data_IF_565618093610
#
_entry.id   IF_565618093610
#
_cell.length_a   1.000
_cell.length_b   1.000
_cell.length_c   1.000
_cell.angle_alpha   90.00
_cell.angle_beta   90.00
_cell.angle_gamma   90.00
#
_symmetry.space_group_name_H-M   'P 1'
#
loop_
_entity.id
_entity.type
_entity.pdbx_description
1 polymer ?
#
# COMPACT_ATOMS: atom_id res chain seq x y z
N UNK A 1 100.88 16.44 13.90
CA UNK A 1 100.05 17.27 14.89
C UNK A 1 98.85 17.21 14.10
N UNK A 2 97.57 16.56 14.09
CA UNK A 2 96.46 16.58 13.00
C UNK A 2 95.70 16.34 14.16
N UNK A 3 94.32 17.53 14.29
CA UNK A 3 93.55 17.56 15.48
C UNK A 3 92.17 16.98 14.53
N UNK A 4 91.59 16.12 14.93
CA UNK A 4 90.07 15.32 14.39
C UNK A 4 88.74 16.18 14.86
N UNK A 5 88.31 16.69 13.94
CA UNK A 5 86.88 17.59 13.96
C UNK A 5 85.89 16.54 13.96
N UNK A 6 85.26 16.02 15.14
CA UNK A 6 83.79 15.04 15.28
C UNK A 6 82.42 16.07 14.93
N UNK A 7 82.11 16.33 13.86
CA UNK A 7 80.67 16.45 13.38
C UNK A 7 79.70 16.04 14.03
N UNK A 8 78.85 16.29 14.78
CA UNK A 8 77.70 15.65 14.88
C UNK A 8 76.49 15.44 13.77
N UNK A 9 76.09 14.12 13.66
CA UNK A 9 75.47 13.72 12.86
C UNK A 9 73.69 13.85 13.16
N UNK A 10 73.53 15.10 12.83
CA UNK A 10 71.89 15.50 12.92
C UNK A 10 71.13 14.28 11.78
N UNK A 11 70.58 13.33 12.72
CA UNK A 11 69.88 12.72 12.10
C UNK A 11 68.31 13.43 12.34
N UNK A 12 67.47 13.75 10.80
CA UNK A 12 66.53 14.22 10.64
C UNK A 12 65.51 12.84 10.99
N UNK A 13 64.52 13.23 12.05
CA UNK A 13 63.33 12.25 12.41
C UNK A 13 62.32 12.47 11.02
N UNK A 14 62.54 12.02 10.24
CA UNK A 14 61.14 11.88 9.30
C UNK A 14 59.85 11.54 10.31
N UNK A 15 59.21 12.81 10.16
CA UNK A 15 57.98 12.70 10.97
C UNK A 15 57.00 12.34 9.72
N UNK A 16 56.75 10.94 8.98
CA UNK A 16 56.08 10.39 8.55
C UNK A 16 54.34 10.70 8.82
N UNK A 17 53.60 11.95 8.81
CA UNK A 17 52.46 12.18 8.71
C UNK A 17 51.72 10.91 7.93
N UNK A 18 51.26 10.31 8.79
CA UNK A 18 50.57 9.25 7.54
C UNK A 18 49.19 10.12 8.03
N UNK A 19 48.89 10.80 7.10
CA UNK A 19 47.33 11.12 6.66
C UNK A 19 46.38 10.30 6.20
N UNK A 20 45.92 9.77 7.28
CA UNK A 20 45.00 8.21 7.02
C UNK A 20 43.79 9.83 6.74
N UNK A 21 43.82 9.54 4.98
CA UNK A 21 42.95 10.05 4.30
C UNK A 21 42.06 8.96 4.61
N UNK A 22 40.88 9.67 5.50
CA UNK A 22 39.51 8.41 5.81
C UNK A 22 39.38 9.06 4.10
N UNK A 23 39.18 7.73 3.35
CA UNK A 23 38.34 7.75 2.61
C UNK A 23 36.12 7.63 2.52
N UNK A 24 36.37 8.98 2.98
CA UNK A 24 34.72 9.47 2.86
C UNK A 24 34.65 9.28 1.48
N UNK A 25 34.03 8.19 1.06
CA UNK A 25 33.52 7.67 -0.21
C UNK A 25 32.02 8.83 -0.85
N UNK A 26 32.87 10.16 -0.71
CA UNK A 26 31.92 10.92 -1.50
C UNK A 26 31.23 10.27 -2.64
N UNK A 27 30.00 10.00 -1.89
CA UNK A 27 29.06 9.86 -3.47
C UNK A 27 29.17 10.48 -3.87
N UNK A 28 29.55 10.90 -4.93
CA UNK A 28 29.03 12.06 -6.04
C UNK A 28 27.57 12.08 -6.20
N UNK A 29 26.95 12.81 -5.36
CA UNK A 29 25.15 13.40 -5.78
C UNK A 29 25.60 13.92 -6.71
N UNK A 30 24.91 13.12 -7.94
CA UNK A 30 24.99 13.15 -9.44
C UNK A 30 23.43 14.10 -9.35
N UNK A 31 23.97 15.86 -9.32
CA UNK A 31 23.05 16.85 -9.25
C UNK A 31 22.19 17.05 -10.74
N UNK A 32 21.19 15.18 -10.37
CA UNK A 32 20.41 15.82 -11.65
C UNK A 32 19.39 17.24 -12.08
N UNK A 33 19.56 17.93 -12.60
CA UNK A 33 18.94 18.98 -12.66
C UNK A 33 17.43 18.59 -13.42
N UNK A 34 16.54 18.48 -12.94
CA UNK A 34 14.79 17.82 -12.98
C UNK A 34 14.48 19.14 -13.59
N UNK A 35 13.96 18.17 -15.20
CA UNK A 35 13.46 19.37 -15.90
C UNK A 35 11.40 19.13 -15.51
N UNK A 36 11.10 18.19 -14.65
CA UNK A 36 9.98 17.57 -14.77
C UNK A 36 9.87 17.08 -13.15
N UNK A 37 8.78 17.05 -12.31
CA UNK A 37 8.47 16.26 -11.10
C UNK A 37 8.97 14.84 -11.60
N UNK A 38 9.15 13.97 -12.52
CA UNK A 38 9.49 12.72 -12.58
C UNK A 38 10.91 12.51 -12.41
N UNK A 39 11.36 13.91 -12.93
CA UNK A 39 13.39 13.53 -13.09
C UNK A 39 13.94 14.20 -12.10
N UNK A 40 13.02 14.59 -10.60
CA UNK A 40 13.82 15.18 -9.39
C UNK A 40 13.56 14.13 -8.40
N UNK A 41 14.71 14.13 -7.74
CA UNK A 41 14.68 12.54 -7.12
C UNK A 41 14.09 13.71 -5.49
N UNK A 42 12.81 12.48 -5.04
CA UNK A 42 12.12 13.53 -4.12
C UNK A 42 12.60 14.91 -2.95
N UNK A 43 13.93 14.22 -2.44
CA UNK A 43 14.55 15.03 -1.32
C UNK A 43 15.42 16.12 -2.14
N UNK A 44 15.01 16.13 -3.10
CA UNK A 44 15.77 17.69 -4.29
C UNK A 44 14.09 18.31 -4.34
N UNK A 45 13.52 18.16 -3.85
CA UNK A 45 12.29 18.38 -4.46
C UNK A 45 11.50 19.68 -3.22
N UNK A 46 11.63 20.92 -4.21
CA UNK A 46 11.68 22.41 -3.24
C UNK A 46 9.72 21.76 -2.93
N UNK A 47 8.98 22.03 -1.84
CA UNK A 47 8.03 21.88 -1.41
C UNK A 47 6.89 23.02 -0.72
N UNK A 48 6.06 22.99 -0.56
CA UNK A 48 5.45 23.87 0.37
C UNK A 48 4.46 23.30 1.10
N UNK A 49 4.52 23.18 2.16
CA UNK A 49 2.90 22.40 3.16
C UNK A 49 2.21 23.70 3.17
N UNK A 50 0.96 23.88 2.86
CA UNK A 50 -0.38 24.27 3.52
C UNK A 50 -1.29 23.63 4.17
N UNK A 51 -1.37 24.22 5.16
CA UNK A 51 -2.06 23.08 6.35
C UNK A 51 -3.88 23.69 6.24
N UNK A 52 -4.81 22.65 6.98
CA UNK A 52 -6.22 22.98 7.01
C UNK A 52 -6.55 23.40 6.06
N UNK A 53 -6.64 22.75 4.82
CA UNK A 53 -7.01 23.07 3.68
C UNK A 53 -8.75 21.94 3.36
N UNK A 54 -9.46 22.34 2.62
CA UNK A 54 -10.54 21.60 2.14
C UNK A 54 -10.44 20.45 1.03
N UNK A 55 -10.31 19.43 1.24
CA UNK A 55 -10.05 18.63 -0.19
C UNK A 55 -11.34 18.92 -1.31
N UNK A 56 -10.86 18.72 -2.04
CA UNK A 56 -11.60 18.90 -3.75
C UNK A 56 -12.97 18.05 -3.52
N UNK A 57 -14.03 18.64 -4.11
CA UNK A 57 -15.46 17.48 -3.69
C UNK A 57 -15.47 16.55 -4.82
N UNK A 58 -13.96 16.51 -6.10
CA UNK A 58 -14.45 15.30 -6.45
C UNK A 58 -13.23 13.86 -5.79
N UNK A 59 -12.75 14.78 -4.77
CA UNK A 59 -11.78 13.59 -3.90
C UNK A 59 -12.25 13.21 -2.69
N UNK A 60 -13.60 14.18 -2.67
CA UNK A 60 -14.10 13.38 -0.90
C UNK A 60 -15.37 12.56 -0.85
N UNK A 61 -15.60 12.07 -2.42
CA UNK A 61 -16.67 11.29 -2.62
C UNK A 61 -16.08 9.90 -2.45
N UNK A 62 -16.12 9.23 -1.09
CA UNK A 62 -15.96 7.86 -0.64
C UNK A 62 -16.66 7.18 -1.90
N UNK A 63 -16.35 6.28 -3.29
CA UNK A 63 -16.97 5.40 -3.66
C UNK A 63 -17.75 4.54 -3.02
N UNK A 64 -19.23 4.80 -2.71
CA UNK A 64 -20.46 4.41 -2.92
C UNK A 64 -19.86 3.01 -3.97
N UNK A 65 -20.09 1.67 -2.87
CA UNK A 65 -20.40 0.55 -4.04
C UNK A 65 -22.02 0.54 -4.36
N UNK A 66 -21.67 1.04 -5.45
CA UNK A 66 -23.16 1.06 -6.44
C UNK A 66 -23.20 -0.36 -6.71
N UNK A 67 -24.18 -1.45 -6.63
CA UNK A 67 -24.08 -2.70 -6.93
C UNK A 67 -24.94 -2.33 -8.52
N UNK A 68 -24.69 -3.05 -9.53
CA UNK A 68 -25.27 -3.25 -10.78
C UNK A 68 -26.53 -4.02 -10.72
N UNK A 69 -27.64 -2.58 -10.67
CA UNK A 69 -29.21 -3.43 -10.47
C UNK A 69 -29.47 -4.56 -11.38
N UNK A 70 -28.71 -4.83 -12.70
CA UNK A 70 -29.04 -5.89 -13.22
C UNK A 70 -28.46 -7.11 -12.66
N UNK A 71 -27.54 -7.01 -12.22
CA UNK A 71 -26.53 -8.64 -11.61
C UNK A 71 -27.47 -8.64 -10.23
N UNK A 72 -27.67 -7.65 -9.62
CA UNK A 72 -28.62 -7.73 -8.21
C UNK A 72 -29.70 -8.43 -8.69
N UNK A 73 -30.24 -8.27 -9.53
CA UNK A 73 -31.45 -8.85 -9.65
C UNK A 73 -31.10 -10.37 -10.34
N UNK A 74 -30.14 -10.82 -10.87
CA UNK A 74 -30.01 -12.33 -11.04
C UNK A 74 -29.75 -12.94 -9.76
N UNK A 75 -28.94 -12.00 -8.99
CA UNK A 75 -28.76 -12.61 -7.03
C UNK A 75 -30.07 -13.20 -7.08
N UNK A 76 -30.44 -12.47 -6.70
CA UNK A 76 -32.26 -12.39 -6.27
C UNK A 76 -33.09 -13.13 -7.13
N UNK A 77 -33.21 -13.51 -7.97
CA UNK A 77 -33.54 -14.29 -8.84
C UNK A 77 -33.51 -15.63 -8.91
N UNK A 78 -32.41 -15.90 -8.54
CA UNK A 78 -31.78 -17.38 -9.08
C UNK A 78 -29.94 -17.93 -8.36
N UNK A 79 -29.99 -16.89 -7.25
CA UNK A 79 -28.74 -17.29 -6.61
C UNK A 79 -29.10 -16.60 -5.11
N UNK A 80 -30.19 -17.32 -4.44
CA UNK A 80 -30.72 -16.26 -3.19
C UNK A 80 -30.32 -16.88 -2.12
N UNK A 81 -29.08 -17.77 -1.82
CA UNK A 81 -28.59 -18.49 -1.09
C UNK A 81 -26.96 -17.79 -1.29
N UNK A 82 -26.71 -16.90 -1.92
CA UNK A 82 -25.27 -16.31 -2.10
C UNK A 82 -25.85 -14.47 -2.17
N UNK A 83 -24.88 -13.99 -0.84
CA UNK A 83 -24.56 -12.59 -0.39
C UNK A 83 -23.94 -11.88 -1.52
N UNK A 84 -24.51 -11.14 -2.22
CA UNK A 84 -23.90 -10.26 -3.33
C UNK A 84 -23.34 -9.12 -2.63
N UNK A 85 -21.92 -9.16 -2.65
CA UNK A 85 -21.03 -8.25 -1.59
C UNK A 85 -21.20 -6.66 -2.02
N UNK A 86 -20.57 -6.98 -3.58
CA UNK A 86 -20.17 -5.85 -4.32
C UNK A 86 -20.10 -6.03 -5.83
N UNK A 87 -19.61 -4.64 -6.99
CA UNK A 87 -19.71 -5.23 -8.38
C UNK A 87 -18.99 -4.47 -8.73
N UNK A 88 -17.66 -4.39 -9.95
CA UNK A 88 -17.12 -3.44 -10.38
C UNK A 88 -16.73 -3.56 -11.77
N UNK A 89 -17.80 -2.37 -12.52
CA UNK A 89 -17.61 -1.95 -13.30
C UNK A 89 -16.22 -2.60 -14.12
N UNK A 90 -16.24 -2.76 -15.56
CA UNK A 90 -14.76 -2.35 -16.59
C UNK A 90 -15.22 -1.33 -17.09
N UNK A 91 -13.58 -0.58 -17.40
CA UNK A 91 -13.90 0.96 -17.67
C UNK A 91 -14.50 0.90 -18.85
N UNK A 92 -14.67 -0.26 -19.88
CA UNK A 92 -15.41 0.18 -21.29
C UNK A 92 -17.12 -0.17 -20.63
N UNK A 93 -17.55 -0.26 -19.76
CA UNK A 93 -18.96 -0.40 -19.13
C UNK A 93 -19.85 -1.47 -20.08
N UNK A 94 -18.83 -2.58 -20.09
CA UNK A 94 -19.66 -3.52 -21.00
C UNK A 94 -19.68 -4.99 -20.03
N UNK A 95 -18.52 -4.77 -19.07
CA UNK A 95 -18.72 -6.45 -18.13
C UNK A 95 -19.13 -5.63 -16.54
N UNK A 96 -19.26 -6.73 -15.74
CA UNK A 96 -19.51 -6.21 -14.18
C UNK A 96 -18.78 -7.58 -13.57
N UNK A 97 -17.64 -7.46 -12.64
CA UNK A 97 -17.31 -8.19 -11.98
C UNK A 97 -18.49 -8.48 -10.74
N UNK A 98 -19.10 -9.56 -10.42
CA UNK A 98 -19.97 -9.80 -8.96
C UNK A 98 -18.69 -10.43 -8.30
N UNK A 99 -19.01 -9.79 -6.50
CA UNK A 99 -17.93 -10.82 -5.86
C UNK A 99 -19.26 -10.80 -4.62
N UNK A 100 -19.33 -12.41 -4.24
CA UNK A 100 -20.24 -12.80 -3.66
C UNK A 100 -20.05 -14.03 -2.67
N UNK A 101 -20.25 -13.96 -1.34
CA UNK A 101 -20.13 -14.87 -0.52
C UNK A 101 -21.15 -15.78 -0.21
N UNK A 102 -20.82 -16.87 -0.15
CA UNK A 102 -21.52 -18.13 0.08
C UNK A 102 -21.47 -18.54 1.61
N UNK A 103 -22.67 -19.65 1.59
CA UNK A 103 -22.68 -20.39 3.35
C UNK A 103 -21.21 -21.52 3.22
N UNK A 104 -20.76 -22.20 2.45
CA UNK A 104 -19.39 -22.43 2.23
C UNK A 104 -18.48 -21.82 2.47
N UNK A 105 -17.94 -20.50 2.54
CA UNK A 105 -17.10 -19.46 2.52
C UNK A 105 -17.10 -19.03 3.89
N UNK A 106 -15.44 -18.98 4.43
CA UNK A 106 -15.51 -17.96 5.39
C UNK A 106 -15.46 -16.89 5.48
N UNK A 107 -15.91 -15.75 6.39
CA UNK A 107 -16.58 -14.62 6.10
C UNK A 107 -15.70 -13.68 5.58
N UNK A 108 -14.62 -14.00 5.20
CA UNK A 108 -12.98 -13.22 5.37
C UNK A 108 -12.41 -13.57 3.82
N UNK A 109 -13.63 -14.90 2.84
CA UNK A 109 -13.38 -14.86 2.03
C UNK A 109 -14.52 -14.48 1.15
N UNK A 110 -14.43 -14.59 -0.18
CA UNK A 110 -15.50 -14.30 -1.52
C UNK A 110 -15.01 -14.98 -2.59
N UNK A 111 -16.38 -14.90 -3.49
CA UNK A 111 -16.27 -15.85 -4.92
C UNK A 111 -16.21 -14.84 -5.84
N UNK A 112 -15.83 -14.99 -7.13
CA UNK A 112 -15.87 -13.80 -7.77
C UNK A 112 -16.51 -14.27 -9.87
N UNK A 113 -17.27 -13.63 -10.20
CA UNK A 113 -18.07 -14.39 -11.14
C UNK A 113 -17.97 -12.67 -12.51
N UNK A 114 -17.95 -13.25 -13.85
CA UNK A 114 -18.31 -12.55 -14.83
C UNK A 114 -19.45 -12.18 -15.21
N UNK A 115 -19.70 -10.85 -15.66
CA UNK A 115 -21.51 -10.53 -16.08
C UNK A 115 -21.21 -9.57 -17.20
N UNK A 116 -22.30 -9.90 -17.51
CA UNK A 116 -22.95 -8.41 -18.48
C UNK A 116 -22.90 -7.20 -17.83
N UNK A 117 -23.07 -5.93 -18.64
CA UNK A 117 -23.93 -5.00 -17.74
C UNK A 117 -25.20 -5.15 -17.84
N UNK A 118 -26.04 -5.72 -18.83
CA UNK A 118 -26.94 -6.72 -18.82
C UNK A 118 -27.51 -7.42 -17.45
N UNK A 119 -26.27 -7.78 -16.94
CA UNK A 119 -26.59 -8.68 -16.14
C UNK A 119 -26.64 -10.61 -16.42
N UNK A 120 -26.02 -10.59 -17.96
CA UNK A 120 -26.05 -12.08 -18.25
C UNK A 120 -24.72 -12.65 -17.60
N UNK A 121 -24.88 -13.98 -17.25
CA UNK A 121 -24.13 -14.23 -16.23
C UNK A 121 -23.16 -14.92 -17.45
N UNK A 122 -22.00 -14.62 -17.43
CA UNK A 122 -20.19 -14.91 -18.43
C UNK A 122 -20.06 -16.28 -17.81
N UNK A 123 -19.30 -16.15 -16.58
CA UNK A 123 -18.02 -16.83 -16.31
C UNK A 123 -18.35 -17.04 -15.02
N UNK A 124 -18.07 -18.23 -14.14
CA UNK A 124 -16.98 -18.46 -12.86
C UNK A 124 -15.46 -17.75 -13.36
N UNK A 125 -14.38 -16.86 -12.28
CA UNK A 125 -13.30 -15.98 -12.83
C UNK A 125 -12.54 -17.40 -11.64
N UNK A 126 -12.86 -18.07 -10.60
CA UNK A 126 -12.16 -18.25 -9.42
C UNK A 126 -12.15 -19.63 -9.58
N UNK A 127 -11.27 -20.35 -9.61
CA UNK A 127 -11.26 -22.23 -9.56
C UNK A 127 -11.50 -22.03 -7.79
N UNK A 128 -11.95 -23.67 -7.30
CA UNK A 128 -12.67 -23.85 -5.97
C UNK A 128 -11.28 -23.77 -4.86
N UNK A 129 -10.07 -24.33 -5.61
CA UNK A 129 -9.45 -24.42 -4.77
C UNK A 129 -8.90 -23.09 -4.10
N UNK A 130 -8.49 -22.36 -4.81
CA UNK A 130 -8.46 -20.40 -4.72
C UNK A 130 -9.85 -19.47 -3.72
N UNK A 131 -9.18 -19.08 -2.73
CA UNK A 131 -9.72 -18.31 -1.90
C UNK A 131 -9.77 -16.66 -2.24
N UNK A 132 -10.38 -15.99 -3.06
CA UNK A 132 -10.44 -14.18 -2.73
C UNK A 132 -10.33 -13.77 -1.56
N UNK A 133 -9.43 -13.04 -1.04
CA UNK A 133 -9.80 -11.98 0.08
C UNK A 133 -9.73 -10.57 -0.14
N UNK A 134 -9.70 -9.81 0.78
CA UNK A 134 -10.28 -8.32 0.35
C UNK A 134 -10.65 -7.90 -0.61
N UNK A 135 -11.86 -7.79 -0.75
CA UNK A 135 -13.09 -7.42 -2.18
C UNK A 135 -12.56 -6.02 -2.30
N UNK A 136 -12.21 -5.18 -1.36
CA UNK A 136 -11.86 -4.30 -1.80
C UNK A 136 -10.82 -3.65 -2.68
N UNK A 137 -9.49 -4.77 -3.10
CA UNK A 137 -8.93 -4.31 -3.47
C UNK A 137 -9.06 -5.15 -5.12
N UNK A 138 -10.46 -5.79 -5.62
CA UNK A 138 -10.48 -6.56 -7.09
C UNK A 138 -10.75 -5.23 -7.66
N UNK A 139 -9.74 -5.48 -8.73
CA UNK A 139 -10.01 -3.69 -9.76
C UNK A 139 -9.67 -4.65 -11.21
N UNK A 140 -10.24 -3.70 -12.11
CA UNK A 140 -9.72 -3.87 -13.61
C UNK A 140 -8.60 -2.86 -13.44
N UNK A 141 -7.37 -3.15 -14.31
CA UNK A 141 -6.56 -2.14 -15.18
C UNK A 141 -7.41 -0.99 -15.63
N UNK A 142 -7.03 0.03 -15.79
CA UNK A 142 -7.83 1.52 -16.12
C UNK A 142 -7.88 1.15 -17.42
N UNK A 143 -7.10 0.25 -18.10
CA UNK A 143 -7.26 0.32 -19.80
C UNK A 143 -8.28 -0.94 -20.01
N UNK A 144 -8.59 -1.28 -18.74
CA UNK A 144 -9.69 -3.03 -18.91
C UNK A 144 -9.26 -4.31 -19.79
N UNK A 145 -7.84 -4.39 -19.84
CA UNK A 145 -7.68 -5.73 -20.41
C UNK A 145 -7.12 -6.66 -19.20
N UNK A 146 -6.94 -5.97 -18.57
CA UNK A 146 -6.60 -7.08 -16.89
C UNK A 146 -7.92 -6.92 -15.85
N UNK A 147 -8.00 -8.37 -14.86
CA UNK A 147 -8.63 -8.18 -13.83
C UNK A 147 -7.62 -8.69 -12.75
N UNK A 148 -7.28 -8.20 -11.95
CA UNK A 148 -6.86 -8.48 -10.78
C UNK A 148 -7.39 -8.55 -9.26
N UNK A 149 -6.80 -9.63 -8.11
CA UNK A 149 -7.26 -9.94 -7.21
C UNK A 149 -6.67 -10.35 -6.36
N UNK A 150 -6.68 -10.24 -5.00
CA UNK A 150 -5.65 -11.04 -4.19
C UNK A 150 -6.39 -12.80 -3.64
N UNK A 151 -5.79 -13.38 -3.57
CA UNK A 151 -5.78 -14.63 -3.11
C UNK A 151 -5.50 -15.73 -2.49
N UNK A 152 -5.18 -17.06 -2.09
CA UNK A 152 -4.70 -17.96 -1.42
C UNK A 152 -4.97 -18.85 -1.71
N UNK A 153 -3.85 -20.35 -1.59
CA UNK A 153 -4.51 -21.55 -1.82
C UNK A 153 -5.71 -21.77 -0.58
N UNK A 154 -6.91 -22.75 -0.80
CA UNK A 154 -8.29 -23.03 0.68
C UNK A 154 -6.72 -24.10 1.07
N UNK A 155 -6.32 -24.60 2.26
CA UNK A 155 -6.32 -25.25 3.12
C UNK A 155 -7.39 -26.26 2.83
N UNK A 156 -6.97 -27.99 2.20
CA UNK A 156 -7.51 -29.21 1.97
C UNK A 156 -8.08 -29.20 3.37
N UNK A 157 -9.59 -29.81 3.30
CA UNK A 157 -10.23 -30.27 4.46
C UNK A 157 -9.41 -31.43 5.24
N UNK A 158 -9.14 -31.09 6.43
CA UNK A 158 -8.23 -31.93 7.34
C UNK A 158 -9.05 -33.17 7.19
N UNK A 159 -8.36 -34.72 6.57
CA UNK A 159 -9.29 -35.72 6.14
C UNK A 159 -9.88 -36.24 7.73
N UNK A 160 -10.82 -36.09 7.65
CA UNK A 160 -12.00 -36.48 8.78
C UNK A 160 -10.94 -37.99 9.53
N UNK A 161 -10.89 -38.25 10.52
CA UNK A 161 -10.58 -39.35 10.94
C UNK A 161 -11.10 -40.60 10.89
N UNK A 162 -10.86 -41.37 9.97
CA UNK A 162 -11.57 -42.17 9.24
C UNK A 162 -11.83 -43.27 10.06
N UNK A 163 -12.91 -43.61 11.16
CA UNK A 163 -13.51 -44.68 12.10
C UNK A 163 -12.39 -46.19 11.57
N UNK A 164 -11.37 -46.10 12.15
CA UNK A 164 -10.58 -47.41 12.00
C UNK A 164 -11.63 -48.48 12.00
N UNK A 165 -12.29 -49.01 10.50
CA UNK A 165 -12.40 -50.48 10.37
C UNK A 165 -11.60 -51.69 10.41
N UNK A 166 -11.67 -53.09 11.82
CA UNK A 166 -11.06 -53.97 11.47
C UNK A 166 -10.92 -54.30 10.22
N UNK A 167 -9.86 -54.92 9.67
CA UNK A 167 -10.47 -55.85 8.21
C UNK A 167 -11.59 -56.84 8.20
N UNK A 168 -12.46 -57.14 8.08
CA UNK A 168 -13.43 -58.26 7.37
C UNK A 168 -12.54 -58.54 6.18
N UNK A 169 -12.28 -59.82 5.85
CA UNK A 169 -11.43 -60.72 5.03
C UNK A 169 -12.37 -60.57 3.56
N UNK A 170 -11.35 -59.99 2.66
CA UNK A 170 -11.37 -61.27 1.01
C UNK A 170 -12.50 -60.80 0.40
N UNK A 171 -13.28 -59.51 -0.14
CA UNK A 171 -14.13 -60.08 -1.55
C UNK A 171 -13.08 -58.97 -2.39
N UNK A 172 -12.58 -59.20 -3.65
CA UNK A 172 -11.69 -58.77 -4.25
C UNK A 172 -12.74 -57.81 -5.28
N UNK A 173 -12.40 -56.45 -5.28
CA UNK A 173 -13.45 -55.66 -5.96
C UNK A 173 -12.81 -55.51 -7.67
N UNK A 174 -13.45 -55.70 -8.66
CA UNK A 174 -13.01 -55.23 -10.09
C UNK A 174 -12.86 -53.67 -10.13
N UNK A 175 -11.74 -53.55 -10.51
CA UNK A 175 -11.90 -51.54 -10.70
C UNK A 175 -12.45 -51.27 -12.06
N UNK A 176 -13.95 -50.64 -11.04
CA UNK A 176 -14.60 -49.81 -12.11
C UNK A 176 -13.60 -48.82 -11.71
N UNK A 177 -13.17 -48.15 -13.13
CA UNK A 177 -12.69 -47.07 -13.55
C UNK A 177 -14.07 -45.74 -13.44
N UNK A 178 -13.60 -45.25 -11.85
CA UNK A 178 -14.42 -43.93 -11.71
C UNK A 178 -14.59 -43.11 -13.29
N UNK A 179 -15.32 -42.47 -14.10
CA UNK A 179 -15.10 -41.60 -14.91
C UNK A 179 -14.33 -40.70 -14.04
N UNK A 180 -13.11 -40.18 -14.72
CA UNK A 180 -12.24 -38.88 -14.42
C UNK A 180 -13.24 -37.36 -15.00
N UNK A 181 -13.31 -37.13 -14.62
CA UNK A 181 -13.92 -35.96 -14.74
C UNK A 181 -12.97 -34.94 -14.98
N UNK A 182 -13.05 -34.75 -15.92
CA UNK A 182 -12.22 -33.27 -16.40
C UNK A 182 -12.20 -32.23 -15.45
N UNK A 183 -11.33 -31.53 -15.01
CA UNK A 183 -11.23 -30.28 -14.11
C UNK A 183 -12.05 -29.65 -15.00
N UNK A 184 -12.79 -28.81 -14.31
CA UNK A 184 -13.78 -27.22 -14.96
C UNK A 184 -12.98 -26.52 -15.43
N UNK A 185 -11.75 -26.14 -14.81
CA UNK A 185 -10.65 -25.16 -15.03
C UNK A 185 -9.59 -25.69 -14.99
N UNK A 186 -8.41 -25.38 -15.59
CA UNK A 186 -6.78 -26.06 -15.60
C UNK A 186 -6.75 -25.60 -14.77
N UNK A 187 -5.02 -26.71 -14.28
CA UNK A 187 -4.82 -25.99 -12.13
C UNK A 187 -3.75 -24.78 -13.02
N UNK A 188 -4.34 -23.82 -11.83
CA UNK A 188 -3.56 -22.53 -11.95
C UNK A 188 -2.82 -22.85 -10.27
N UNK A 189 -1.38 -22.21 -10.66
CA UNK A 189 -0.71 -22.09 -9.65
C UNK A 189 -1.16 -21.64 -8.31
N UNK A 190 -1.04 -22.14 -7.30
CA UNK A 190 -1.65 -21.75 -6.07
C UNK A 190 -0.77 -21.58 -4.53
N UNK A 191 -0.53 -20.64 -4.03
CA UNK A 191 0.54 -20.36 -2.74
C UNK A 191 -0.78 -20.27 -1.38
N UNK A 192 0.03 -20.40 -0.14
CA UNK A 192 -0.77 -20.55 0.67
C UNK A 192 -0.98 -19.45 1.97
N UNK A 193 0.22 -17.89 1.39
CA UNK A 193 -0.19 -16.97 1.60
C UNK A 193 -1.00 -15.91 0.09
N UNK A 194 -1.50 -14.69 1.09
CA UNK A 194 -2.25 -14.22 -0.02
C UNK A 194 -1.12 -13.86 -1.00
N UNK A 195 -1.20 -13.88 -2.78
CA UNK A 195 -1.01 -13.52 -3.79
C UNK A 195 -2.05 -12.62 -4.66
N UNK A 196 -1.16 -11.51 -5.09
CA UNK A 196 -2.15 -11.14 -6.22
C UNK A 196 -2.14 -11.95 -7.71
N UNK A 197 -3.49 -12.39 -8.14
CA UNK A 197 -3.77 -12.84 -8.81
C UNK A 197 -3.97 -11.86 -10.25
N UNK A 198 -4.09 -12.48 -11.60
CA UNK A 198 -4.22 -11.84 -12.53
C UNK A 198 -4.74 -12.71 -13.66
N UNK A 199 -6.22 -12.00 -14.02
CA UNK A 199 -6.40 -12.58 -15.66
C UNK A 199 -6.61 -11.65 -16.64
N UNK A 200 -7.02 -12.27 -17.98
CA UNK A 200 -7.54 -11.10 -18.94
C UNK A 200 -9.19 -10.41 -18.35
N UNK A 201 -9.44 -9.83 -19.59
CA UNK A 201 -10.37 -9.13 -19.63
C UNK A 201 -11.95 -10.02 -19.75
N UNK A 202 -11.40 -11.01 -20.27
CA UNK A 202 -12.16 -12.33 -19.94
C UNK A 202 -12.30 -13.37 -19.37
N UNK A 203 -11.72 -13.27 -18.06
CA UNK A 203 -11.06 -14.07 -17.18
C UNK A 203 -10.78 -15.41 -17.07
N UNK A 204 -9.85 -15.31 -18.51
CA UNK A 204 -8.97 -16.51 -18.68
C UNK A 204 -7.89 -16.19 -18.62
N UNK A 205 -6.63 -17.25 -18.63
CA UNK A 205 -5.10 -17.26 -18.40
C UNK A 205 -5.17 -16.66 -16.94
N UNK A 206 -5.73 -16.92 -16.18
CA UNK A 206 -5.58 -17.03 -14.62
C UNK A 206 -4.00 -17.41 -14.10
N UNK A 207 -3.79 -16.72 -13.29
CA UNK A 207 -2.60 -17.18 -12.52
C UNK A 207 -1.76 -15.87 -11.51
N UNK A 208 -1.49 -16.54 -11.10
CA UNK A 208 -0.53 -15.74 -9.86
C UNK A 208 0.37 -14.59 -10.70
N UNK A 209 0.60 -13.58 -10.02
CA UNK A 209 1.42 -12.00 -10.53
C UNK A 209 2.40 -12.13 -9.92
N UNK A 210 1.80 -12.38 -8.69
CA UNK A 210 3.74 -12.34 -7.03
C UNK A 210 3.37 -14.03 -7.16
N UNK A 211 5.16 -13.92 -6.61
CA UNK A 211 5.23 -15.28 -6.02
C UNK A 211 5.77 -16.24 -5.08
N UNK A 212 5.68 -15.03 -3.92
CA UNK A 212 6.57 -15.19 -3.06
C UNK A 212 5.55 -15.71 -1.61
N UNK A 213 5.50 -17.31 -1.43
CA UNK A 213 5.24 -17.54 -0.72
C UNK A 213 5.82 -16.94 0.83
N UNK A 214 5.02 -17.07 1.70
CA UNK A 214 5.67 -16.41 3.36
C UNK A 214 5.40 -14.66 3.16
N UNK A 215 5.01 -14.37 2.09
CA UNK A 215 4.81 -12.89 1.63
C UNK A 215 2.99 -12.79 1.72
N UNK A 216 1.98 -12.31 2.41
CA UNK A 216 1.23 -11.20 2.22
C UNK A 216 0.56 -10.43 1.90
N UNK A 217 -0.14 -10.30 0.68
CA UNK A 217 -0.39 -9.34 -0.27
C UNK A 217 -2.07 -8.69 0.64
N UNK A 218 -1.90 -7.81 0.91
CA UNK A 218 -3.27 -7.11 0.99
C UNK A 218 -3.74 -6.11 0.53
N UNK A 219 -2.93 -5.16 0.10
CA UNK A 219 -3.34 -4.25 -1.19
C UNK A 219 -2.55 -3.77 -2.32
N UNK A 220 -3.16 -3.40 -3.44
CA UNK A 220 -2.34 -3.26 -4.75
C UNK A 220 -3.19 -1.71 -5.48
N UNK A 221 -2.68 -1.49 -6.06
CA UNK A 221 -3.81 -0.26 -7.11
C UNK A 221 -2.59 -0.21 -8.07
N UNK A 222 -3.50 0.03 -9.59
CA UNK A 222 -3.03 0.57 -10.80
C UNK A 222 -2.26 1.81 -10.98
N UNK A 223 -0.81 1.72 -11.54
CA UNK A 223 -0.47 2.89 -12.50
C UNK A 223 -2.06 3.49 -13.36
N UNK A 224 -1.95 4.84 -13.63
CA UNK A 224 -3.51 5.04 -14.38
C UNK A 224 -2.76 4.64 -15.98
N UNK A 225 -1.93 4.29 -16.24
CA UNK A 225 -1.29 4.06 -17.83
C UNK A 225 -1.67 2.33 -18.16
N UNK A 226 -2.02 1.56 -16.87
CA UNK A 226 -1.87 -0.08 -16.84
C UNK A 226 -0.67 -0.18 -16.72
N UNK A 227 0.54 0.16 -16.57
CA UNK A 227 1.85 -0.35 -17.00
C UNK A 227 2.88 -0.81 -15.59
N UNK A 228 1.70 -0.74 -14.86
CA UNK A 228 2.49 -1.85 -13.54
C UNK A 228 1.36 -1.28 -12.14
N UNK A 229 1.07 -2.11 -10.93
CA UNK A 229 0.93 -1.88 -10.03
C UNK A 229 1.67 -2.16 -8.87
N UNK A 230 1.35 -0.81 -7.82
CA UNK A 230 2.11 -0.39 -6.62
C UNK A 230 0.90 -1.40 -5.32
N UNK A 231 1.74 -2.55 -4.38
CA UNK A 231 1.80 -3.16 -3.68
C UNK A 231 2.06 -2.60 -2.35
N UNK A 232 1.31 -3.36 -1.31
CA UNK A 232 1.67 -3.43 -0.05
C UNK A 232 1.83 -5.11 0.41
N UNK A 233 2.70 -5.23 0.76
CA UNK A 233 3.27 -6.42 1.73
C UNK A 233 4.24 -6.78 2.66
N UNK A 234 3.76 -8.10 3.29
CA UNK A 234 4.71 -8.02 5.01
C UNK A 234 4.96 -9.57 4.79
N UNK A 235 5.15 -9.73 6.23
CA UNK A 235 5.95 -11.55 6.28
C UNK A 235 3.98 -11.84 7.75
N UNK A 236 4.40 -13.01 7.57
CA UNK A 236 3.23 -13.84 7.99
C UNK A 236 3.14 -13.13 9.98
N UNK A 237 4.95 -13.31 10.33
CA UNK A 237 4.95 -12.70 11.70
C UNK A 237 5.02 -10.95 11.71
N UNK A 238 4.75 -10.66 11.04
CA UNK A 238 4.29 -8.99 11.03
C UNK A 238 3.05 -8.84 10.78
N UNK A 239 2.47 -9.40 10.25
CA UNK A 239 0.47 -9.18 9.99
C UNK A 239 0.64 -10.07 11.32
N UNK A 240 0.69 -10.65 11.96
CA UNK A 240 0.44 -11.92 13.49
C UNK A 240 0.54 -10.43 14.64
N UNK A 241 1.19 -9.40 14.34
CA UNK A 241 1.58 -8.66 15.23
C UNK A 241 1.07 -7.68 15.29
N UNK A 242 0.71 -7.37 14.26
CA UNK A 242 -0.14 -5.85 14.02
C UNK A 242 -1.42 -6.77 14.22
N UNK A 243 -2.25 -7.46 14.17
CA UNK A 243 -3.23 -8.43 14.67
C UNK A 243 -3.61 -8.02 15.53
N UNK A 244 -2.90 -8.67 16.62
CA UNK A 244 -2.24 -8.94 18.15
C UNK A 244 -2.45 -7.43 18.55
N UNK A 245 -2.05 -6.15 18.30
CA UNK A 245 -2.04 -5.14 18.61
C UNK A 245 -3.06 -4.57 17.84
N UNK A 246 -4.38 -4.60 17.71
CA UNK A 246 -5.16 -4.52 17.05
C UNK A 246 -4.86 -2.99 16.16
N UNK A 247 -3.81 -3.01 15.17
CA UNK A 247 -3.53 -2.09 14.30
C UNK A 247 -3.32 -2.54 13.04
N UNK A 248 -4.25 -1.59 12.23
CA UNK A 248 -4.54 -1.86 10.51
C UNK A 248 -2.92 -2.31 10.44
N UNK A 249 -3.13 -3.29 9.50
CA UNK A 249 -1.97 -4.17 8.07
C UNK A 249 -1.05 -2.72 7.78
N UNK A 250 -0.07 -3.25 8.02
CA UNK A 250 1.03 -2.25 7.53
C UNK A 250 1.86 -3.29 6.57
N UNK A 251 2.46 -2.82 5.23
CA UNK A 251 3.05 -3.64 4.53
C UNK A 251 4.41 -3.14 3.81
N UNK A 252 5.44 -3.26 3.34
CA UNK A 252 6.35 -2.69 2.35
C UNK A 252 6.18 -2.33 1.32
N UNK A 253 6.07 -1.64 0.48
CA UNK A 253 5.73 -0.89 -1.00
C UNK A 253 6.40 -1.52 -2.32
N UNK A 254 5.87 -1.75 -3.12
CA UNK A 254 6.76 -2.52 -3.81
C UNK A 254 5.58 -2.28 -5.58
N UNK A 255 6.54 -2.24 -6.49
CA UNK A 255 6.47 -2.01 -7.53
C UNK A 255 6.33 -3.53 -8.81
N UNK A 256 5.09 -3.51 -9.22
CA UNK A 256 4.91 -5.17 -9.74
C UNK A 256 4.85 -4.78 -11.40
N UNK A 257 4.89 -5.18 -12.44
CA UNK A 257 4.59 -5.09 -13.60
C UNK A 257 3.74 -6.45 -14.11
N UNK A 258 2.86 -6.54 -15.41
CA UNK A 258 1.82 -7.31 -15.70
C UNK A 258 2.77 -8.92 -15.84
N UNK A 259 4.23 -8.40 -16.13
CA UNK A 259 4.82 -9.54 -16.61
C UNK A 259 5.31 -10.40 -14.94
N UNK A 260 5.29 -10.04 -14.07
CA UNK A 260 5.24 -10.68 -12.73
C UNK A 260 6.96 -9.88 -12.52
N UNK A 261 7.40 -9.27 -13.03
CA UNK A 261 8.83 -8.54 -12.05
C UNK A 261 8.10 -7.63 -11.25
N UNK A 262 8.93 -8.03 -10.27
CA UNK A 262 8.59 -7.03 -8.51
C UNK A 262 10.07 -6.32 -8.22
N UNK A 263 9.73 -5.33 -8.01
CA UNK A 263 10.76 -4.33 -7.21
C UNK A 263 10.36 -3.77 -6.15
N UNK A 264 10.78 -4.17 -5.16
CA UNK A 264 10.94 -3.25 -3.50
C UNK A 264 11.31 -1.46 -3.99
N UNK A 265 10.35 -1.17 -2.85
CA UNK A 265 10.57 0.45 -3.05
C UNK A 265 10.94 1.06 -1.36
N UNK A 266 10.87 0.25 -0.46
CA UNK A 266 10.97 0.57 0.49
C UNK A 266 11.17 -0.60 1.60
N UNK A 267 11.96 -0.31 2.59
CA UNK A 267 11.83 -1.62 3.59
C UNK A 267 11.24 -1.17 4.57
N UNK A 268 10.93 -0.08 4.74
CA UNK A 268 9.95 0.37 5.72
C UNK A 268 8.70 0.04 5.49
N UNK A 269 8.20 -0.43 6.83
CA UNK A 269 6.23 -0.89 6.90
C UNK A 269 5.47 0.25 7.27
N UNK A 270 4.82 0.52 6.18
CA UNK A 270 3.54 1.73 6.15
C UNK A 270 2.02 0.85 5.97
N UNK A 271 1.37 1.69 7.08
CA UNK A 271 0.13 1.63 6.58
C UNK A 271 -0.72 2.30 5.94
N UNK A 272 -0.13 3.32 5.35
CA UNK A 272 -0.61 4.26 4.34
C UNK A 272 -0.40 3.50 3.27
N UNK A 273 -1.78 3.81 2.40
CA UNK A 273 -2.20 3.71 1.18
C UNK A 273 -1.50 3.82 0.11
N UNK A 274 -0.09 3.55 -0.84
CA UNK A 274 0.37 4.23 -1.93
C UNK A 274 -0.16 4.66 -2.97
N UNK A 275 0.09 5.71 -3.33
CA UNK A 275 -0.91 6.98 -4.55
C UNK A 275 -0.11 7.58 -5.62
N UNK A 276 -0.69 6.78 -6.74
CA UNK A 276 0.35 7.13 -8.41
C UNK A 276 0.07 8.48 -8.52
N UNK A 277 0.93 9.05 -9.08
CA UNK A 277 1.29 10.64 -9.87
C UNK A 277 0.06 10.38 -11.10
N UNK A 278 -0.72 11.05 -10.91
CA UNK A 278 -1.76 10.81 -12.42
C UNK A 278 -1.17 10.80 -13.95
N UNK A 279 0.13 10.69 -14.08
CA UNK A 279 1.25 10.88 -15.21
C UNK A 279 1.96 9.28 -14.87
N UNK A 280 1.23 8.42 -14.69
CA UNK A 280 2.11 7.21 -13.95
C UNK A 280 3.76 7.25 -13.85
N UNK A 281 4.28 7.99 -13.41
CA UNK A 281 5.59 8.34 -13.10
C UNK A 281 6.11 8.18 -12.27
N UNK A 282 5.53 8.23 -10.62
CA UNK A 282 6.05 7.97 -9.56
C UNK A 282 4.69 7.83 -8.35
N UNK A 283 5.33 7.32 -7.44
CA UNK A 283 4.52 6.47 -6.39
C UNK A 283 4.67 7.41 -5.09
N UNK A 284 3.54 7.59 -3.95
CA UNK A 284 3.91 8.18 -3.21
C UNK A 284 2.79 7.39 -1.70
N UNK A 285 4.03 7.67 -0.56
CA UNK A 285 3.46 6.50 0.15
C UNK A 285 4.07 7.48 1.61
N UNK A 286 3.23 6.86 2.52
CA UNK A 286 3.75 7.81 3.98
C UNK A 286 3.84 7.12 5.12
N UNK A 287 4.99 7.40 5.71
CA UNK A 287 5.95 6.80 7.18
C UNK A 287 5.71 7.28 8.42
N UNK A 288 5.25 7.91 9.04
CA UNK A 288 4.66 8.39 10.10
C UNK A 288 4.18 9.60 9.38
N UNK A 289 5.41 10.42 9.36
CA UNK A 289 4.82 12.03 9.76
C UNK A 289 5.86 12.40 8.05
N UNK A 290 6.14 11.53 7.21
CA UNK A 290 7.53 11.61 6.54
C UNK A 290 6.20 11.18 4.77
N UNK A 291 6.73 11.80 4.15
CA UNK A 291 6.14 11.57 2.57
C UNK A 291 7.22 10.92 1.80
N UNK A 292 6.92 9.59 1.16
CA UNK A 292 8.03 8.97 0.86
C UNK A 292 7.61 8.78 -1.01
N UNK A 293 8.60 9.41 -1.64
CA UNK A 293 8.14 9.34 -3.26
C UNK A 293 9.35 8.56 -4.18
N UNK A 294 8.65 7.98 -4.74
CA UNK A 294 9.65 6.52 -5.64
C UNK A 294 9.00 6.99 -7.12
N UNK A 295 10.19 7.10 -8.10
CA UNK A 295 10.24 6.99 -9.62
C UNK A 295 9.64 5.40 -9.45
N UNK A 296 8.77 5.28 -10.40
CA UNK A 296 8.15 4.02 -11.13
C UNK A 296 9.08 3.53 -12.19
N UNK A 297 9.37 4.09 -13.15
CA UNK A 297 10.34 3.78 -13.80
C UNK A 297 11.61 4.38 -14.00
N UNK A 298 12.36 4.44 -15.36
CA UNK A 298 13.56 4.18 -15.81
C UNK A 298 15.06 3.23 -15.26
N UNK A 299 16.37 3.28 -15.70
CA UNK A 299 17.19 2.83 -15.42
C UNK A 299 17.49 2.72 -14.74
N UNK A 300 17.81 4.29 -13.77
CA UNK A 300 18.08 4.35 -12.14
C UNK A 300 17.30 5.28 -11.27
N UNK A 301 16.06 4.01 -11.01
CA UNK A 301 14.88 5.03 -10.61
C UNK A 301 15.22 5.43 -9.49
N UNK A 302 15.30 6.67 -8.38
CA UNK A 302 15.46 7.01 -7.55
C UNK A 302 14.24 7.34 -6.59
N UNK A 303 14.38 7.73 -5.14
CA UNK A 303 13.58 7.64 -4.19
C UNK A 303 14.01 8.71 -3.64
N UNK A 304 13.40 9.45 -2.59
CA UNK A 304 13.55 10.31 -1.56
C UNK A 304 12.67 10.42 -0.50
N UNK A 305 12.90 11.43 0.82
CA UNK A 305 12.01 11.50 2.01
C UNK A 305 11.66 12.86 1.97
N UNK A 306 10.20 13.58 1.79
CA UNK A 306 9.86 14.65 2.55
C UNK A 306 9.95 14.53 3.75
N UNK A 307 10.29 15.19 5.12
CA UNK A 307 10.30 14.87 6.45
C UNK A 307 9.64 16.22 6.53
N UNK A 308 8.03 15.85 7.20
CA UNK A 308 7.22 16.97 7.31
C UNK A 308 6.83 17.12 9.19
N UNK A 309 7.48 16.45 10.13
CA UNK A 309 7.25 15.93 11.35
C UNK A 309 6.90 17.80 12.14
N UNK A 310 8.24 18.31 11.59
CA UNK A 310 8.14 19.61 12.37
C UNK A 310 7.15 20.52 11.58
N UNK A 311 7.05 21.16 10.22
CA UNK A 311 5.73 21.43 10.00
C UNK A 311 4.63 21.30 10.23
N UNK A 312 4.04 19.57 10.13
CA UNK A 312 2.86 19.18 10.68
C UNK A 312 2.47 19.92 12.51
N UNK A 313 3.89 19.88 13.56
CA UNK A 313 3.64 20.18 14.98
C UNK A 313 3.22 21.39 14.55
N UNK A 314 3.72 22.34 14.11
CA UNK A 314 3.44 23.59 13.74
C UNK A 314 1.84 24.04 13.25
N UNK A 315 1.72 23.26 12.75
CA UNK A 315 0.33 23.24 11.74
C UNK A 315 -0.44 22.99 12.82
N UNK A 316 -0.05 21.96 13.91
CA UNK A 316 -0.91 21.36 14.66
C UNK A 316 -1.16 22.71 16.23
N UNK A 317 -0.42 23.31 16.09
CA UNK A 317 0.03 24.68 17.37
C UNK A 317 -0.56 25.25 16.93
N UNK A 318 -0.65 26.02 15.70
CA UNK A 318 -1.38 27.44 15.04
C UNK A 318 -2.87 26.84 14.74
N UNK A 319 -3.45 25.54 14.73
CA UNK A 319 -4.43 25.07 14.65
C UNK A 319 -5.80 25.66 16.53
N UNK A 320 -4.23 24.95 17.83
CA UNK A 320 -5.28 24.95 18.47
C UNK A 320 -5.16 26.21 19.17
N UNK A 321 -3.99 27.22 19.16
CA UNK A 321 -4.18 28.62 19.09
C UNK A 321 -5.71 29.35 18.50
N UNK A 322 -5.63 29.05 16.79
CA UNK A 322 -7.17 29.37 16.46
C UNK A 322 -8.37 29.07 16.99
N UNK A 323 -8.45 27.75 17.36
CA UNK A 323 -9.28 27.16 18.09
C UNK A 323 -9.63 27.53 19.14
N UNK A 324 -8.61 27.82 20.17
CA UNK A 324 -8.75 28.55 21.34
C UNK A 324 -9.49 30.03 21.45
N UNK A 325 -9.00 30.41 20.49
CA UNK A 325 -9.23 32.20 20.48
C UNK A 325 -10.79 32.54 19.81
N UNK A 326 -10.81 31.36 18.90
CA UNK A 326 -12.40 31.22 18.23
C UNK A 326 -13.78 30.55 19.56
N UNK A 327 -13.29 30.05 20.56
CA UNK A 327 -14.01 29.47 21.96
C UNK A 327 -13.85 30.78 22.72
N UNK A 328 -12.80 31.51 22.72
CA UNK A 328 -12.35 32.54 23.88
C UNK A 328 -13.48 33.59 22.97
N UNK A 329 -13.70 33.87 21.72
CA UNK A 329 -14.90 34.80 21.55
C UNK A 329 -16.38 34.61 21.30
N UNK A 330 -16.50 33.31 21.38
CA UNK A 330 -18.50 32.79 21.31
C UNK A 330 -18.82 32.96 22.84
N UNK A 331 -17.45 32.56 23.70
CA UNK A 331 -18.23 32.45 25.37
C UNK A 331 -17.12 32.99 26.17
N UNK A 332 -17.33 34.40 26.32
CA UNK A 332 -16.26 35.31 26.60
C UNK A 332 -16.33 35.45 28.26
N UNK A 333 -17.04 34.66 29.28
CA UNK A 333 -17.01 34.12 30.94
C UNK A 333 -16.59 32.78 30.93
N UNK A 334 -16.06 31.87 30.06
CA UNK A 334 -15.25 31.13 30.15
C UNK A 334 -13.63 31.22 30.47
N UNK A 335 -13.72 32.42 30.51
CA UNK A 335 -11.44 32.75 30.24
C UNK A 335 -11.21 32.91 31.52
N UNK A 336 -11.89 32.58 32.69
CA UNK A 336 -11.26 32.41 34.25
C UNK A 336 -10.92 31.40 34.57
N UNK A 337 -10.84 30.18 33.76
CA UNK A 337 -10.28 28.78 34.73
C UNK A 337 -9.40 28.25 34.05
N UNK A 338 -8.37 28.57 32.93
CA UNK A 338 -7.00 27.68 33.36
C UNK A 338 -5.63 28.43 32.52
N UNK A 339 -5.30 28.98 33.56
CA UNK A 339 -4.10 29.45 33.61
C UNK A 339 -2.89 28.28 34.08
N UNK A 340 -3.06 27.10 33.65
CA UNK A 340 -2.10 26.65 34.44
C UNK A 340 -1.01 25.93 33.06
N UNK A 341 0.16 26.02 33.02
CA UNK A 341 1.01 25.90 32.04
C UNK A 341 1.23 24.49 32.49
N UNK A 342 0.79 23.86 31.93
CA UNK A 342 1.19 22.50 31.88
C UNK A 342 1.47 22.03 30.11
N UNK A 343 2.59 21.99 30.28
CA UNK A 343 2.78 22.12 28.80
C UNK A 343 2.33 21.14 28.19
N UNK A 344 1.92 21.18 27.10
CA UNK A 344 1.16 20.74 25.85
C UNK A 344 1.27 19.01 25.92
N UNK A 345 0.76 18.45 26.13
CA UNK A 345 0.95 16.72 25.61
C UNK A 345 1.41 16.57 24.16
N UNK A 346 2.50 15.99 23.87
CA UNK A 346 2.99 16.06 22.91
C UNK A 346 2.07 15.65 21.75
N UNK A 347 2.05 16.25 20.96
CA UNK A 347 1.24 15.47 19.47
C UNK A 347 1.32 15.15 18.40
N UNK A 348 1.03 14.45 17.66
CA UNK A 348 1.34 13.43 17.10
C UNK A 348 0.48 13.17 15.65
N UNK A 349 0.78 13.76 14.84
CA UNK A 349 0.16 13.48 13.33
C UNK A 349 0.36 13.13 12.47
N UNK A 350 0.54 11.35 12.32
CA UNK A 350 0.65 10.75 11.64
C UNK A 350 -0.18 11.01 10.49
N UNK A 351 0.29 10.36 8.81
CA UNK A 351 -0.05 10.77 7.60
C UNK A 351 -1.11 9.75 7.70
N UNK A 352 -2.35 9.54 7.41
CA UNK A 352 -2.90 7.96 7.29
C UNK A 352 -3.72 8.39 6.16
N UNK A 353 -3.75 9.10 4.91
CA UNK A 353 -4.21 8.83 3.60
C UNK A 353 -3.73 9.81 2.70
N UNK A 354 -2.99 9.68 1.58
CA UNK A 354 -2.85 10.67 0.70
C UNK A 354 -3.70 10.15 -0.51
N UNK A 355 -3.82 11.83 -1.18
CA UNK A 355 -4.41 11.76 -2.51
C UNK A 355 -3.91 12.51 -3.29
N UNK A 356 -3.16 11.80 -4.44
CA UNK A 356 -2.29 12.82 -5.98
C UNK A 356 -3.11 13.14 -7.38
N UNK A 357 -3.54 14.24 -6.98
CA UNK A 357 -4.40 14.64 -8.58
C UNK A 357 -3.66 15.69 -9.43
N UNK A 358 -3.09 16.01 -9.08
CA UNK A 358 -2.48 16.15 -10.07
C UNK A 358 -0.39 16.49 -9.26
N UNK A 359 0.44 16.48 -10.62
CA UNK A 359 1.85 16.29 -10.53
C UNK A 359 2.64 16.68 -9.27
N UNK A 360 2.18 18.35 -9.11
CA UNK A 360 2.66 19.36 -8.31
C UNK A 360 1.69 18.69 -6.70
N UNK A 361 0.33 18.75 -6.78
CA UNK A 361 -0.28 18.53 -5.88
C UNK A 361 -0.56 17.42 -4.83
N UNK A 362 -0.15 16.65 -3.92
CA UNK A 362 0.03 15.77 -3.03
C UNK A 362 -1.06 16.17 -1.41
N UNK A 363 -2.43 15.98 -1.74
CA UNK A 363 -3.13 16.42 -0.58
C UNK A 363 -2.60 15.14 0.51
N UNK A 364 -2.69 15.51 1.81
CA UNK A 364 -2.06 14.50 2.29
C UNK A 364 -3.34 14.82 3.69
N UNK A 365 -3.75 13.42 4.70
CA UNK A 365 -4.65 13.47 5.63
C UNK A 365 -4.38 12.66 6.90
N UNK A 366 -4.01 13.39 7.68
CA UNK A 366 -3.10 13.33 8.91
C UNK A 366 -4.30 13.15 10.22
N UNK A 367 -4.67 12.01 11.08
CA UNK A 367 -4.56 11.99 12.04
C UNK A 367 -4.00 12.76 13.29
N UNK A 368 -4.49 13.51 13.91
CA UNK A 368 -3.78 14.37 15.37
C UNK A 368 -4.90 13.20 16.17
N UNK A 369 -3.07 12.87 17.22
CA UNK A 369 -3.14 11.91 18.29
C UNK A 369 -2.90 12.82 19.58
N UNK A 370 -3.90 13.13 19.86
CA UNK A 370 -3.58 14.00 21.88
C UNK A 370 -3.23 12.68 22.51
N UNK A 371 -2.28 12.78 23.65
CA UNK A 371 -2.25 11.64 25.09
C UNK A 371 -2.97 12.62 25.62
N UNK A 372 -3.53 12.47 26.28
CA UNK A 372 -4.07 13.09 27.50
C UNK A 372 -4.15 12.18 28.95
N UNK A 373 -3.73 12.67 29.78
CA UNK A 373 -3.74 11.84 31.32
C UNK A 373 -4.81 11.36 31.88
N UNK A 374 -5.82 12.09 31.64
CA UNK A 374 -7.45 11.02 31.58
C UNK A 374 -7.86 10.64 30.59
N UNK A 375 -7.95 11.06 29.32
CA UNK A 375 -8.71 10.58 27.97
C UNK A 375 -7.46 9.88 27.06
N UNK A 376 -8.32 8.47 26.87
CA UNK A 376 -6.96 7.61 26.16
C UNK A 376 -6.70 8.04 24.58
N UNK A 377 -7.43 8.81 23.81
CA UNK A 377 -6.93 9.58 22.76
C UNK A 377 -7.98 10.24 22.11
N UNK A 378 -7.57 11.57 21.74
CA UNK A 378 -8.61 12.49 21.01
C UNK A 378 -8.07 12.52 19.62
N UNK A 379 -8.73 11.92 18.22
CA UNK A 379 -8.27 11.91 17.28
C UNK A 379 -9.48 12.41 16.65
N UNK A 380 -8.76 13.37 15.56
CA UNK A 380 -9.20 13.99 14.69
C UNK A 380 -8.60 14.25 12.82
N UNK A 381 -8.92 14.27 12.32
CA UNK A 381 -8.18 14.09 10.93
C UNK A 381 -8.24 15.55 10.35
N UNK A 382 -7.28 15.98 9.51
CA UNK A 382 -7.21 17.37 8.76
C UNK A 382 -6.31 17.16 7.50
N UNK A 383 -6.54 17.53 6.56
CA UNK A 383 -5.70 17.90 5.06
C UNK A 383 -5.21 18.63 5.12
N UNK A 384 -4.12 18.66 4.66
CA UNK A 384 -2.67 19.59 4.22
C UNK A 384 -2.38 19.19 2.55
N UNK A 385 -2.10 20.43 2.19
CA UNK A 385 -1.49 20.44 0.66
C UNK A 385 -0.02 20.19 0.61
N UNK A 386 0.73 19.47 0.26
CA UNK A 386 1.73 19.40 -0.29
C UNK A 386 2.08 20.16 -1.94
N UNK A 387 2.52 21.30 -2.18
CA UNK A 387 2.51 21.66 -2.85
C UNK A 387 4.50 21.76 -3.30
N UNK A 388 4.56 20.63 -4.84
CA UNK A 388 5.38 19.96 -5.18
C UNK A 388 6.48 21.05 -6.53
N UNK A 389 7.11 21.74 -6.50
CA UNK A 389 7.75 21.91 -7.42
C UNK A 389 8.51 21.34 -8.09
N UNK A 390 8.52 21.56 -9.70
CA UNK A 390 8.75 20.85 -10.64
C UNK A 390 10.34 21.19 -10.81
N UNK A 391 10.83 22.86 -10.33
CA UNK A 391 12.23 22.95 -10.29
C UNK A 391 12.80 22.19 -9.14
N UNK A 392 14.17 22.20 -9.40
CA UNK A 392 15.02 21.60 -8.49
C UNK A 392 15.17 23.00 -7.22
N UNK A 393 15.43 23.06 -6.12
CA UNK A 393 16.11 23.62 -5.36
C UNK A 393 17.25 23.92 -6.27
N UNK A 394 17.86 25.09 -6.71
CA UNK A 394 19.44 25.14 -7.24
C UNK A 394 20.45 25.15 -5.64
N UNK A 395 20.80 24.72 -5.06
CA UNK A 395 21.62 24.62 -4.30
C UNK A 395 22.69 25.77 -4.80
N UNK A 396 23.00 26.50 -3.82
CA UNK A 396 23.85 27.58 -4.45
C UNK A 396 25.01 26.90 -3.48
#
# INVERSE_FOLDING_TARGET
MSRLTTTPSILPILFTLVFAAGCKSVIERQDVRPRVLRDVPARNLAFRLSPDVQLPGNLANEDTADKNVNVANYFAAKRQDDALLRTVASPDGKRVLALYGTENEPPSAFRMDLFSTEGEFIRNLVPPDIACVFPETVSWSPDGRYINFIAHRREAPSPSPTPSFQPEPDVTPSPTASPTVAPLFPPVQSFYTEQIYICNRDGYDLKPLTQREGLIYFYFTWAPDSHALVALACTEAEWDTREKQYKLPAGRPRLITPDGSERLLDDGLTDALPVWCPDSSKIATAFDTDVAIYDAGGNTPTQGRIPLGQPLIAASVAYEEKSASKKASENPNAAHTSSTSTSAPPSFNPIVRLEWPSPEQLYLKTAFVRVMPSETINTFQRWHLLNLSAQAAVLK
#
